data_IF_281599866063
#
_entry.id   IF_281599866063
#
_cell.length_a   1.000
_cell.length_b   1.000
_cell.length_c   1.000
_cell.angle_alpha   90.00
_cell.angle_beta   90.00
_cell.angle_gamma   90.00
#
_symmetry.space_group_name_H-M   'P 1'
#
loop_
_entity.id
_entity.type
_entity.pdbx_description
1 polymer ?
#
# COMPACT_ATOMS: atom_id res chain seq x y z
N UNK A 1 -41.42 17.25 -3.28
CA UNK A 1 -40.60 18.10 -4.67
C UNK A 1 -38.75 18.45 -3.88
N UNK A 2 -38.17 17.46 -3.71
CA UNK A 2 -36.57 17.47 -3.30
C UNK A 2 -35.69 17.62 -4.88
N UNK A 3 -35.34 18.56 -5.04
CA UNK A 3 -34.68 19.27 -5.96
C UNK A 3 -33.02 18.49 -6.24
N UNK A 4 -32.96 17.66 -7.23
CA UNK A 4 -31.88 16.88 -7.44
C UNK A 4 -30.78 17.98 -7.68
N UNK A 5 -29.67 18.25 -7.09
CA UNK A 5 -28.81 18.91 -7.33
C UNK A 5 -27.91 17.97 -8.20
N UNK A 6 -27.86 18.35 -9.38
CA UNK A 6 -26.76 17.68 -10.09
C UNK A 6 -25.53 18.08 -9.84
N UNK A 7 -24.87 16.53 -9.38
CA UNK A 7 -23.66 17.07 -8.97
C UNK A 7 -23.00 17.95 -10.16
N UNK A 8 -22.55 18.79 -10.05
CA UNK A 8 -21.38 19.29 -11.25
C UNK A 8 -20.23 18.72 -10.65
N UNK A 9 -19.97 17.52 -11.18
CA UNK A 9 -18.44 17.02 -11.37
C UNK A 9 -17.48 18.24 -12.54
N UNK A 10 -17.31 19.23 -12.31
CA UNK A 10 -16.16 19.41 -12.88
C UNK A 10 -14.85 19.09 -12.86
N UNK A 11 -14.37 18.12 -13.86
CA UNK A 11 -12.87 17.35 -14.09
C UNK A 11 -11.92 18.51 -14.48
N UNK A 12 -11.60 19.20 -12.94
CA UNK A 12 -10.64 19.82 -12.93
C UNK A 12 -9.35 18.98 -13.31
N UNK A 13 -8.34 18.93 -13.98
CA UNK A 13 -7.51 18.47 -14.21
C UNK A 13 -6.15 19.18 -13.46
N UNK A 14 -6.00 18.27 -12.43
CA UNK A 14 -5.20 18.57 -11.45
C UNK A 14 -3.61 18.35 -11.36
N UNK A 15 -2.73 18.70 -11.79
CA UNK A 15 -1.41 18.38 -12.27
C UNK A 15 -1.19 17.69 -11.14
N UNK A 16 0.05 16.82 -11.35
CA UNK A 16 0.31 15.44 -10.08
C UNK A 16 1.35 16.47 -9.30
N UNK A 17 1.25 16.12 -7.96
CA UNK A 17 1.97 16.94 -7.09
C UNK A 17 3.29 16.14 -7.07
N UNK A 18 4.55 16.88 -6.92
CA UNK A 18 5.59 16.81 -6.58
C UNK A 18 5.99 16.03 -5.47
N UNK A 19 6.38 14.97 -5.65
CA UNK A 19 7.03 13.93 -4.26
C UNK A 19 7.40 15.29 -3.32
N UNK A 20 6.74 15.20 -1.80
CA UNK A 20 7.07 16.09 -0.95
C UNK A 20 8.46 16.18 -0.45
N UNK A 21 9.75 17.45 -0.92
CA UNK A 21 11.27 17.34 -0.33
C UNK A 21 11.38 16.92 1.12
N UNK A 22 10.26 17.07 2.27
CA UNK A 22 10.84 16.49 3.57
C UNK A 22 10.50 15.08 3.02
N UNK A 23 9.84 14.54 2.90
CA UNK A 23 9.46 13.39 2.69
C UNK A 23 10.62 12.21 2.24
N UNK A 24 10.77 12.57 0.90
CA UNK A 24 12.48 12.18 0.59
C UNK A 24 13.57 11.95 1.25
N UNK A 25 13.79 13.69 2.15
CA UNK A 25 14.75 13.32 3.25
C UNK A 25 14.71 12.53 4.29
N UNK A 26 13.78 12.83 4.66
CA UNK A 26 13.14 11.50 6.22
C UNK A 26 13.49 10.46 5.78
N UNK A 27 13.32 9.69 4.42
CA UNK A 27 13.67 8.12 4.14
C UNK A 27 14.90 8.53 3.73
N UNK A 28 15.54 9.29 3.27
CA UNK A 28 17.12 9.63 3.11
C UNK A 28 17.71 9.09 4.18
N UNK A 29 17.50 9.51 5.48
CA UNK A 29 18.07 9.58 6.39
C UNK A 29 17.71 8.22 7.58
N UNK A 30 16.88 8.18 7.11
CA UNK A 30 16.13 6.78 7.42
C UNK A 30 16.70 5.17 6.97
N UNK A 31 17.44 5.75 5.87
CA UNK A 31 18.30 4.84 5.09
C UNK A 31 19.91 4.87 5.75
N UNK A 32 20.40 5.63 6.28
CA UNK A 32 21.56 6.47 7.13
C UNK A 32 21.32 5.86 8.45
N UNK A 33 20.30 5.52 9.25
CA UNK A 33 20.23 5.52 10.23
C UNK A 33 18.91 4.53 10.53
N UNK A 34 19.36 3.32 10.87
CA UNK A 34 18.05 2.46 10.73
C UNK A 34 17.61 2.35 12.01
N UNK A 35 18.00 2.87 13.07
CA UNK A 35 17.61 2.74 14.82
C UNK A 35 16.43 2.79 14.69
N UNK A 36 15.63 2.42 15.37
CA UNK A 36 14.15 2.29 16.06
C UNK A 36 14.21 3.89 16.64
N UNK A 37 13.16 4.54 17.01
CA UNK A 37 12.38 5.34 17.41
C UNK A 37 13.08 5.00 19.28
N UNK A 38 12.55 4.10 19.49
CA UNK A 38 13.09 3.56 21.00
C UNK A 38 14.59 3.56 21.16
N UNK A 39 15.45 3.42 20.20
CA UNK A 39 16.96 3.57 20.52
C UNK A 39 17.47 5.02 20.20
N UNK A 40 16.43 5.99 19.91
CA UNK A 40 16.97 7.46 19.47
C UNK A 40 17.20 7.69 18.17
N UNK A 41 16.76 6.43 17.51
CA UNK A 41 16.68 7.09 16.02
C UNK A 41 15.23 7.70 15.14
N UNK A 42 15.24 7.16 13.87
CA UNK A 42 14.00 8.26 13.17
C UNK A 42 12.60 7.21 13.08
N UNK A 43 12.04 7.85 13.45
CA UNK A 43 10.40 6.86 12.88
C UNK A 43 9.92 6.66 11.74
N UNK A 44 10.32 5.30 11.81
CA UNK A 44 9.81 4.84 10.21
C UNK A 44 8.27 5.20 9.75
N UNK A 45 8.32 5.39 8.76
CA UNK A 45 7.38 5.76 7.74
C UNK A 45 7.52 5.20 6.35
N UNK A 46 6.13 4.41 6.20
CA UNK A 46 5.13 3.59 5.41
C UNK A 46 4.66 4.48 4.40
N UNK A 47 5.16 4.09 2.97
CA UNK A 47 4.80 4.80 2.21
C UNK A 47 3.68 4.36 1.69
N UNK A 48 2.32 5.25 0.92
CA UNK A 48 1.30 4.01 0.23
C UNK A 48 1.24 4.87 -1.19
N UNK A 49 1.77 4.05 -1.94
CA UNK A 49 1.35 4.85 -3.88
C UNK A 49 -0.07 4.67 -4.16
N UNK A 50 -1.12 4.97 -5.19
CA UNK A 50 -2.16 4.63 -5.67
C UNK A 50 -1.73 3.91 -6.49
N UNK A 51 -0.30 3.74 -7.62
CA UNK A 51 -0.09 2.67 -8.21
C UNK A 51 1.02 2.33 -7.82
N UNK A 52 1.71 0.86 -8.88
CA UNK A 52 3.25 0.45 -8.86
C UNK A 52 3.43 1.24 -10.07
N UNK A 53 3.28 1.65 -10.88
CA UNK A 53 4.46 2.66 -11.67
C UNK A 53 4.64 3.80 -10.66
N UNK A 54 3.82 4.24 -10.17
CA UNK A 54 4.09 5.28 -9.35
C UNK A 54 4.71 4.96 -8.45
N UNK A 55 4.98 4.29 -7.57
CA UNK A 55 5.87 3.47 -6.58
C UNK A 55 7.25 3.26 -7.51
N UNK A 56 7.74 2.22 -8.51
CA UNK A 56 8.60 2.34 -9.53
C UNK A 56 9.28 3.79 -9.83
N UNK A 57 8.72 4.75 -10.02
CA UNK A 57 9.14 6.02 -10.22
C UNK A 57 10.06 6.28 -8.95
N UNK A 58 9.28 6.72 -8.30
CA UNK A 58 9.51 7.21 -7.11
C UNK A 58 10.75 6.80 -6.21
N UNK A 59 10.63 5.30 -6.63
CA UNK A 59 11.91 4.14 -5.90
C UNK A 59 12.48 4.57 -6.81
N UNK A 60 12.82 4.47 -8.33
CA UNK A 60 13.88 4.76 -9.12
C UNK A 60 14.66 6.40 -8.69
N UNK A 61 13.80 7.06 -8.87
CA UNK A 61 14.40 8.68 -8.21
C UNK A 61 15.48 8.54 -6.70
N UNK A 62 14.30 7.62 -5.68
CA UNK A 62 15.40 7.50 -4.54
C UNK A 62 16.74 6.53 -5.09
N UNK A 63 16.56 5.96 -5.64
CA UNK A 63 17.72 4.84 -5.72
C UNK A 63 18.75 5.80 -6.91
N UNK A 64 18.40 6.31 -7.79
CA UNK A 64 19.71 7.45 -8.25
C UNK A 64 20.84 7.72 -7.19
N UNK A 65 20.26 7.94 -5.91
CA UNK A 65 21.59 8.41 -5.33
C UNK A 65 22.33 7.35 -4.94
N UNK A 66 22.46 6.43 -5.05
CA UNK A 66 23.62 5.18 -5.00
C UNK A 66 22.89 4.25 -3.14
N UNK A 67 21.42 4.45 -2.98
CA UNK A 67 20.90 4.29 -1.79
C UNK A 67 20.49 2.44 -1.63
N UNK A 68 20.42 2.11 -0.75
CA UNK A 68 19.99 0.84 -0.39
C UNK A 68 18.52 1.37 0.19
N UNK A 69 17.37 1.05 -0.38
CA UNK A 69 16.18 1.20 -0.33
C UNK A 69 15.25 -0.05 0.69
N UNK A 70 14.54 0.32 1.35
CA UNK A 70 14.08 -0.94 1.88
C UNK A 70 12.83 -0.88 1.32
N UNK A 71 12.34 -1.96 0.09
CA UNK A 71 11.20 -2.15 -0.09
C UNK A 71 9.88 -2.15 0.51
N UNK A 72 10.33 -3.17 1.26
CA UNK A 72 9.08 -3.08 2.46
C UNK A 72 8.38 -2.19 3.23
N UNK A 73 8.85 -1.16 3.09
CA UNK A 73 7.89 0.88 3.51
C UNK A 73 7.59 1.12 1.97
N UNK A 74 7.33 0.56 1.07
CA UNK A 74 6.98 0.96 0.05
C UNK A 74 6.18 0.40 -0.61
N UNK A 75 4.48 0.65 -0.43
CA UNK A 75 3.28 -0.40 -0.69
C UNK A 75 2.26 0.82 -1.74
N UNK A 76 1.79 -0.64 -2.33
CA UNK A 76 0.85 0.33 -3.19
C UNK A 76 -0.68 -0.12 -2.28
N UNK A 77 -2.03 0.35 -2.77
CA UNK A 77 -3.13 -0.25 -2.00
C UNK A 77 -3.49 -1.60 -1.88
N UNK A 78 -3.09 -2.31 -3.19
CA UNK A 78 -3.55 -3.27 -3.64
C UNK A 78 -2.53 -4.29 -2.27
N UNK A 79 -1.06 -4.17 -2.70
CA UNK A 79 -0.50 -4.73 -2.10
C UNK A 79 -0.20 -4.84 -0.38
N UNK A 80 -0.47 -3.87 -0.06
CA UNK A 80 -1.27 -3.61 1.81
C UNK A 80 -2.47 -4.36 1.95
N UNK A 81 -2.80 -4.50 0.70
CA UNK A 81 -4.25 -4.92 1.11
C UNK A 81 -4.04 -6.47 0.94
N UNK A 82 -3.02 -7.15 0.33
CA UNK A 82 -2.66 -8.24 0.64
C UNK A 82 -1.74 -8.65 1.58
N UNK A 83 -1.45 -7.57 1.65
CA UNK A 83 -0.06 -8.01 3.93
C UNK A 83 -1.18 -8.36 4.57
N UNK A 84 -1.87 -7.06 4.85
CA UNK A 84 -3.01 -7.37 6.04
C UNK A 84 -3.95 -8.73 6.06
N UNK A 85 -4.39 -8.94 4.79
CA UNK A 85 -5.38 -10.17 4.47
C UNK A 85 -4.94 -11.50 5.12
N UNK A 86 -3.54 -11.70 4.47
CA UNK A 86 -2.27 -12.27 5.17
C UNK A 86 -1.90 -12.38 6.40
N UNK A 87 -1.35 -11.62 7.03
CA UNK A 87 -1.33 -11.06 8.65
C UNK A 87 -2.43 -11.11 9.19
N UNK A 88 -3.38 -10.78 9.19
CA UNK A 88 -4.81 -10.91 9.53
C UNK A 88 -5.41 -12.16 10.06
N UNK A 89 -4.72 -13.07 8.84
CA UNK A 89 -5.20 -14.82 8.79
C UNK A 89 -6.67 -14.96 9.27
N UNK A 90 -7.56 -14.10 8.61
CA UNK A 90 -8.99 -14.14 8.35
C UNK A 90 -9.94 -15.14 8.29
N UNK A 91 -10.23 -15.73 9.32
CA UNK A 91 -10.70 -17.37 9.18
C UNK A 91 -11.17 -17.64 8.04
N UNK A 92 -10.59 -18.30 7.17
CA UNK A 92 -11.86 -18.08 5.55
C UNK A 92 -13.17 -18.88 6.12
N UNK A 93 -14.34 -18.19 6.18
CA UNK A 93 -15.67 -18.51 6.33
C UNK A 93 -15.28 -19.69 4.89
N UNK A 94 -15.59 -20.87 5.11
CA UNK A 94 -15.59 -22.04 4.88
C UNK A 94 -16.94 -22.35 4.66
N UNK A 95 -17.55 -21.62 3.32
CA UNK A 95 -19.09 -21.71 2.86
C UNK A 95 -19.10 -22.90 3.16
N UNK A 96 -19.88 -23.59 4.20
CA UNK A 96 -20.76 -24.46 4.67
C UNK A 96 -21.87 -25.04 3.54
N UNK A 97 -20.98 -25.55 2.40
CA UNK A 97 -21.86 -25.77 1.44
C UNK A 97 -21.55 -27.35 1.35
N UNK A 98 -23.00 -27.67 2.69
CA UNK A 98 -22.73 -29.38 2.73
C UNK A 98 -23.72 -29.83 1.94
N UNK A 99 -24.17 -28.95 0.24
CA UNK A 99 -25.40 -29.82 -0.80
C UNK A 99 -24.54 -30.31 -1.48
N UNK A 100 -23.24 -30.78 -1.66
CA UNK A 100 -22.81 -31.67 -2.45
C UNK A 100 -21.43 -32.60 -2.32
N UNK A 101 -22.17 -33.80 -1.66
CA UNK A 101 -21.28 -34.85 -1.73
C UNK A 101 -22.49 -35.55 -1.29
N UNK A 102 -23.49 -35.94 -2.55
CA UNK A 102 -24.12 -36.88 -2.81
C UNK A 102 -23.71 -37.90 -3.83
N UNK A 103 -22.99 -38.94 -3.62
CA UNK A 103 -23.03 -40.16 -4.07
C UNK A 103 -21.71 -41.16 -4.88
N UNK A 104 -21.84 -42.20 -4.08
CA UNK A 104 -20.87 -43.12 -4.70
C UNK A 104 -19.32 -42.98 -5.12
N UNK A 105 -18.78 -44.03 -4.40
CA UNK A 105 -18.18 -45.47 -4.92
C UNK A 105 -17.59 -46.23 -3.79
N UNK A 106 -17.72 -47.22 -3.87
CA UNK A 106 -17.76 -48.87 -3.10
C UNK A 106 -16.59 -48.97 -3.18
N UNK A 107 -15.38 -48.94 -2.16
CA UNK A 107 -15.35 -50.60 -1.29
C UNK A 107 -14.29 -50.61 -0.13
#
# INVERSE_FOLDING_TARGET
>A
MLEVCENQISNEEISPGAFPNWLMTHLEKQIVDPRSLKLGGLARIMVVYPSEEARREILADLAEGGRVIDRTLHQTGESMAALLVADFRLPRVLSTDSSKLRSSVFL
#
